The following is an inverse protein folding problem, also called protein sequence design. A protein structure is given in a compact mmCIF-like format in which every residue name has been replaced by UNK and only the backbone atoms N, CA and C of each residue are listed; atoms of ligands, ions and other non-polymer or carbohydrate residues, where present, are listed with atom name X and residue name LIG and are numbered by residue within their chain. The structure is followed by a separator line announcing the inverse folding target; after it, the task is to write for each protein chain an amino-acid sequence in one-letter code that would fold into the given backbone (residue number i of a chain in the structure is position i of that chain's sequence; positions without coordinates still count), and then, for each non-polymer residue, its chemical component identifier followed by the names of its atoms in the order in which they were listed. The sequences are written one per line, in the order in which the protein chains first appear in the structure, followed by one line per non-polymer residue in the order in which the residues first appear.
data_IF_505303625562
#
_entry.id   IF_505303625562
#
_cell.length_a   1.000
_cell.length_b   1.000
_cell.length_c   1.000
_cell.angle_alpha   90.00
_cell.angle_beta   90.00
_cell.angle_gamma   90.00
#
_symmetry.space_group_name_H-M   'P 1'
#
loop_
_entity.id
_entity.type
_entity.pdbx_description
1 polymer ?
#
# COMPACT_ATOMS: atom_id res chain seq x y z
N UNK A 1 32.95 -6.96 -38.47
CA UNK A 1 32.63 -7.41 -37.52
C UNK A 1 32.07 -7.35 -36.44
N UNK A 2 33.34 -6.74 -34.99
CA UNK A 2 33.14 -6.26 -33.73
C UNK A 2 32.44 -4.41 -34.16
N UNK A 3 32.76 -3.84 -34.99
CA UNK A 3 31.73 -2.50 -34.95
C UNK A 3 30.04 -2.89 -35.48
N UNK A 4 29.31 -3.87 -36.29
CA UNK A 4 28.36 -4.11 -36.33
C UNK A 4 27.63 -4.45 -35.29
N UNK A 5 28.50 -5.37 -34.48
CA UNK A 5 28.09 -6.17 -33.71
C UNK A 5 27.59 -4.99 -32.18
N UNK A 6 29.15 -4.20 -32.37
CA UNK A 6 28.72 -3.32 -31.10
C UNK A 6 27.65 -1.90 -31.40
N UNK A 7 27.14 -1.90 -32.85
CA UNK A 7 25.88 -1.09 -33.27
C UNK A 7 24.40 -1.49 -33.02
N UNK A 8 24.85 -3.17 -33.07
CA UNK A 8 23.64 -3.35 -32.70
C UNK A 8 23.21 -3.89 -31.39
N UNK A 9 24.10 -4.01 -30.83
CA UNK A 9 24.09 -3.75 -29.05
C UNK A 9 23.72 -2.05 -28.86
N UNK A 10 23.84 -1.45 -29.05
CA UNK A 10 23.94 -0.06 -29.09
C UNK A 10 22.59 0.29 -29.22
N UNK A 11 21.81 -0.40 -30.39
CA UNK A 11 20.50 -0.28 -31.07
C UNK A 11 19.42 -0.84 -30.24
N UNK A 12 19.74 -2.07 -29.88
CA UNK A 12 19.26 -2.92 -28.98
C UNK A 12 18.92 -2.24 -27.31
N UNK A 13 20.29 -1.92 -27.02
CA UNK A 13 19.79 -1.12 -25.18
C UNK A 13 18.98 0.14 -25.55
N UNK A 14 19.25 1.17 -26.39
CA UNK A 14 18.97 1.74 -26.72
C UNK A 14 17.15 2.05 -26.53
N UNK A 15 16.47 0.87 -27.43
CA UNK A 15 14.70 0.05 -27.77
C UNK A 15 14.52 -0.51 -25.96
N UNK A 16 15.60 -1.24 -25.77
CA UNK A 16 15.15 -1.25 -24.32
C UNK A 16 14.89 -0.50 -23.32
N UNK A 17 16.09 0.57 -23.11
CA UNK A 17 15.47 1.84 -22.52
C UNK A 17 14.10 2.79 -22.85
N UNK A 18 14.13 2.67 -24.00
CA UNK A 18 13.01 3.51 -25.04
C UNK A 18 11.47 2.74 -23.88
N UNK A 19 11.70 1.45 -24.26
CA UNK A 19 10.43 0.46 -23.70
C UNK A 19 10.11 -0.11 -22.08
N UNK A 20 11.66 0.33 -21.42
CA UNK A 20 11.41 0.45 -20.42
C UNK A 20 10.84 1.50 -19.90
N UNK A 21 11.22 2.74 -20.19
CA UNK A 21 11.11 4.44 -19.96
C UNK A 21 9.58 4.53 -20.50
N UNK A 22 9.09 3.67 -21.24
CA UNK A 22 7.38 3.76 -21.52
C UNK A 22 6.76 2.96 -20.54
N UNK A 23 7.37 1.96 -20.42
CA UNK A 23 6.73 1.32 -18.86
C UNK A 23 6.64 1.22 -17.66
N UNK A 24 7.81 2.04 -17.27
CA UNK A 24 7.83 2.74 -16.15
C UNK A 24 6.81 4.03 -15.67
N UNK A 25 6.61 4.64 -16.99
CA UNK A 25 5.72 6.08 -16.96
C UNK A 25 4.07 5.55 -17.25
N UNK A 26 3.91 4.74 -18.01
CA UNK A 26 2.58 4.20 -18.14
C UNK A 26 2.28 3.55 -16.42
N UNK A 27 1.36 4.18 -15.43
CA UNK A 27 1.47 4.42 -14.37
C UNK A 27 -0.22 4.94 -14.04
N UNK A 28 -1.15 4.19 -12.79
CA UNK A 28 -1.88 5.31 -12.57
C UNK A 28 -1.89 6.61 -11.19
N UNK A 29 -1.90 7.44 -12.42
CA UNK A 29 -1.99 8.63 -11.57
C UNK A 29 -3.31 8.93 -10.72
N UNK A 30 -2.26 9.74 -9.27
CA UNK A 30 -3.56 10.41 -7.88
C UNK A 30 -4.77 11.10 -9.23
N UNK A 31 -6.16 10.88 -8.42
CA UNK A 31 -7.26 12.09 -8.89
C UNK A 31 -6.71 13.75 -8.22
N UNK A 32 -7.18 14.62 -8.21
CA UNK A 32 -7.28 16.10 -7.62
C UNK A 32 -7.58 15.51 -6.36
N UNK A 33 -8.43 15.31 -5.86
CA UNK A 33 -8.98 15.40 -4.93
C UNK A 33 -7.79 14.60 -3.41
N UNK A 34 -7.17 13.36 -3.83
CA UNK A 34 -5.42 12.55 -3.06
C UNK A 34 -4.74 14.17 -3.34
N UNK A 35 -4.77 14.51 -4.18
CA UNK A 35 -3.58 15.63 -4.15
C UNK A 35 -3.49 16.54 -3.15
N UNK A 36 -4.76 17.21 -3.43
CA UNK A 36 -5.31 17.94 -2.32
C UNK A 36 -5.05 17.73 -0.90
N UNK A 37 -4.94 16.93 -0.44
CA UNK A 37 -4.43 16.70 0.80
C UNK A 37 -2.74 16.37 1.28
N UNK A 38 -2.15 16.83 0.08
CA UNK A 38 -0.94 17.46 0.38
C UNK A 38 -0.44 18.60 0.95
N UNK A 39 -1.65 19.41 1.19
CA UNK A 39 -1.57 20.33 1.71
C UNK A 39 -2.47 20.86 3.16
N UNK A 40 -2.80 19.51 3.67
CA UNK A 40 -3.28 19.71 4.87
C UNK A 40 -1.80 19.75 6.02
N UNK A 41 -2.35 20.52 7.13
CA UNK A 41 -1.50 20.73 7.75
C UNK A 41 -0.88 19.60 8.62
N UNK A 42 -1.47 18.66 8.96
CA UNK A 42 -0.98 17.50 9.06
C UNK A 42 -0.25 16.29 8.08
N UNK A 43 0.21 16.79 6.84
CA UNK A 43 0.69 16.04 6.07
C UNK A 43 2.10 16.54 5.66
N UNK A 44 3.43 16.22 5.76
CA UNK A 44 4.31 16.43 5.56
C UNK A 44 5.26 15.32 4.68
N UNK A 45 5.72 15.89 3.69
CA UNK A 45 6.64 15.20 2.54
C UNK A 45 8.10 15.51 3.06
N UNK A 46 8.28 14.70 4.04
CA UNK A 46 9.90 14.34 4.76
C UNK A 46 10.90 14.50 3.43
N UNK A 47 10.58 13.72 2.44
CA UNK A 47 11.35 13.32 1.63
C UNK A 47 10.93 12.85 0.16
N UNK A 48 12.11 12.46 -0.86
CA UNK A 48 11.43 11.79 -2.07
C UNK A 48 10.82 10.21 -2.02
N UNK A 49 10.57 9.86 -0.63
CA UNK A 49 10.27 8.69 -1.02
C UNK A 49 9.17 8.28 0.59
N UNK A 50 8.82 9.32 1.11
CA UNK A 50 8.43 9.74 2.44
C UNK A 50 7.35 10.76 2.51
N UNK A 51 5.96 10.14 2.56
CA UNK A 51 5.10 11.30 2.85
C UNK A 51 4.66 10.77 4.11
N UNK A 52 4.35 11.45 5.48
CA UNK A 52 3.83 11.48 6.67
C UNK A 52 2.54 12.36 6.39
N UNK A 53 1.41 11.57 7.38
CA UNK A 53 0.42 12.05 8.12
C UNK A 53 0.09 11.56 9.32
N UNK A 54 0.65 13.16 10.55
CA UNK A 54 0.31 12.93 11.50
C UNK A 54 -0.95 13.19 12.36
N UNK A 55 -1.37 12.45 13.61
CA UNK A 55 -2.33 12.83 14.33
C UNK A 55 -2.19 13.51 15.12
N UNK A 56 -3.73 14.67 15.16
CA UNK A 56 -3.38 16.12 16.22
C UNK A 56 -3.58 15.47 17.55
N UNK A 57 -3.67 14.41 18.00
CA UNK A 57 -3.23 13.74 19.41
C UNK A 57 -2.09 12.86 19.16
N UNK A 58 -1.06 12.92 20.19
CA UNK A 58 0.04 12.29 19.97
C UNK A 58 -0.56 10.65 20.36
N UNK A 59 0.48 9.81 19.44
CA UNK A 59 0.45 8.79 19.46
C UNK A 59 1.49 7.43 19.27
N UNK A 60 1.51 6.78 19.86
CA UNK A 60 3.14 5.61 19.48
C UNK A 60 2.26 4.58 18.74
N UNK A 61 1.26 4.71 17.74
CA UNK A 61 1.06 3.60 16.78
C UNK A 61 1.04 4.23 15.42
N UNK A 62 1.85 3.15 14.70
CA UNK A 62 2.26 3.88 13.43
C UNK A 62 1.80 2.93 12.44
N UNK A 63 1.72 3.35 10.96
CA UNK A 63 1.24 2.47 10.25
C UNK A 63 1.61 2.61 9.05
N UNK A 64 2.95 1.78 8.29
CA UNK A 64 3.97 1.96 7.23
C UNK A 64 3.04 1.50 5.87
N UNK A 65 2.34 2.19 5.48
CA UNK A 65 2.08 1.87 3.92
C UNK A 65 2.54 1.45 2.55
N UNK A 66 2.36 0.74 1.82
CA UNK A 66 3.16 -0.31 0.72
C UNK A 66 2.03 0.15 -0.22
N UNK A 67 1.79 0.98 -1.48
CA UNK A 67 1.24 1.15 -2.46
C UNK A 67 0.99 0.24 -3.16
N UNK A 68 0.08 0.02 -4.29
CA UNK A 68 0.13 -1.06 -5.29
C UNK A 68 1.26 -0.90 -6.34
N UNK A 69 0.87 -1.87 -7.40
CA UNK A 69 1.59 -1.72 -8.73
C UNK A 69 1.79 -0.96 -9.47
N UNK A 70 1.96 0.00 -10.22
CA UNK A 70 1.59 0.81 -11.04
C UNK A 70 1.01 2.23 -11.04
N UNK A 71 0.87 2.11 -9.39
CA UNK A 71 0.20 3.42 -8.95
C UNK A 71 0.97 4.74 -7.54
N UNK A 72 0.42 5.90 -8.09
CA UNK A 72 1.29 6.98 -7.49
C UNK A 72 0.62 6.82 -6.24
N UNK A 73 1.92 6.53 -5.67
CA UNK A 73 1.06 6.79 -4.09
C UNK A 73 1.10 8.12 -3.15
N UNK A 74 0.60 8.99 -3.70
CA UNK A 74 -0.37 9.79 -3.42
C UNK A 74 -1.83 9.92 -3.31
N UNK A 75 -2.07 8.32 -4.14
CA UNK A 75 -3.85 7.84 -4.83
C UNK A 75 -4.28 7.89 -3.34
N UNK A 76 -3.35 7.01 -2.21
CA UNK A 76 -3.46 6.36 -1.10
C UNK A 76 -4.09 7.36 0.20
N UNK A 77 -3.65 8.95 -0.42
CA UNK A 77 -3.87 9.80 0.86
C UNK A 77 -5.18 9.87 1.44
N UNK A 78 -5.95 9.99 0.97
CA UNK A 78 -7.63 10.20 1.31
C UNK A 78 -8.16 8.78 2.46
N UNK A 79 -7.45 7.69 2.11
CA UNK A 79 -7.57 6.61 2.83
C UNK A 79 -6.51 6.61 4.10
N UNK A 80 -5.53 7.29 3.74
CA UNK A 80 -4.53 7.66 5.24
C UNK A 80 -4.65 8.23 6.07
N UNK A 81 -5.43 9.40 5.74
CA UNK A 81 -5.93 10.28 6.29
C UNK A 81 -7.12 10.20 6.91
N UNK A 82 -7.97 9.27 6.68
CA UNK A 82 -9.11 8.91 7.50
C UNK A 82 -8.55 7.92 8.22
N UNK A 83 -7.31 7.41 8.03
CA UNK A 83 -6.90 6.30 8.97
C UNK A 83 -6.10 7.32 10.61
N UNK A 84 -5.59 8.37 9.35
CA UNK A 84 -4.59 9.74 10.67
C UNK A 84 -5.96 9.85 11.59
N UNK A 85 -7.52 10.27 11.02
CA UNK A 85 -8.28 10.71 12.03
C UNK A 85 -8.65 9.65 13.27
N UNK A 86 -8.26 8.25 13.10
CA UNK A 86 -8.40 7.79 14.12
C UNK A 86 -7.42 7.85 15.32
N UNK A 87 -6.32 8.63 14.87
CA UNK A 87 -5.40 8.55 15.71
C UNK A 87 -4.06 7.66 15.82
N UNK A 88 -3.95 7.37 14.34
CA UNK A 88 -2.89 6.51 13.79
C UNK A 88 -1.85 7.35 13.03
N UNK A 89 -0.11 7.43 13.03
CA UNK A 89 0.54 7.83 12.24
C UNK A 89 1.01 7.28 11.25
N UNK A 90 0.74 7.81 10.20
CA UNK A 90 0.93 7.03 8.59
C UNK A 90 2.02 7.22 8.27
N UNK A 91 2.72 6.59 7.30
CA UNK A 91 3.77 6.54 6.56
C UNK A 91 3.65 6.00 4.76
N UNK A 92 3.69 6.87 4.42
CA UNK A 92 3.11 6.25 2.91
C UNK A 92 4.67 6.47 2.49
N UNK A 93 4.79 5.11 2.15
CA UNK A 93 6.24 4.64 1.39
C UNK A 93 6.15 5.42 -0.63
N UNK A 94 7.14 6.12 -1.19
CA UNK A 94 7.10 5.76 -2.90
C UNK A 94 8.07 4.84 -2.90
N UNK A 95 7.46 3.85 -4.04
CA UNK A 95 8.02 2.91 -4.47
C UNK A 95 9.03 3.03 -5.78
N UNK A 96 10.39 2.11 -6.04
CA UNK A 96 10.80 2.43 -7.27
C UNK A 96 10.19 2.15 -8.35
N UNK A 97 9.81 2.45 -9.33
CA UNK A 97 9.52 2.25 -10.21
C UNK A 97 7.93 2.09 -10.30
N UNK A 98 7.33 2.39 -9.27
CA UNK A 98 5.86 2.64 -8.23
C UNK A 98 5.83 1.28 -7.74
N UNK A 99 6.96 0.23 -7.83
CA UNK A 99 6.42 -1.55 -7.59
C UNK A 99 7.37 -1.60 -6.13
N UNK A 100 6.33 -2.33 -5.59
CA UNK A 100 6.88 -2.41 -3.85
C UNK A 100 8.09 -3.34 -3.74
N UNK A 101 8.20 -4.20 -5.05
CA UNK A 101 9.18 -5.56 -5.20
C UNK A 101 10.42 -4.87 -5.31
N UNK A 102 10.56 -4.03 -6.11
CA UNK A 102 12.20 -3.03 -5.70
C UNK A 102 12.74 -2.50 -4.48
N UNK A 103 12.06 -2.69 -3.16
CA UNK A 103 12.34 -1.99 -1.85
C UNK A 103 11.23 -2.53 -0.77
N UNK A 104 10.81 -4.28 -0.45
CA UNK A 104 10.20 -4.49 0.42
C UNK A 104 11.14 -4.63 1.69
N UNK A 105 11.80 -4.05 2.05
CA UNK A 105 12.69 -3.71 3.34
C UNK A 105 12.62 -2.25 3.59
N UNK A 106 11.43 -1.61 2.76
CA UNK A 106 11.45 0.05 3.70
C UNK A 106 11.19 0.20 4.45
N UNK A 107 10.82 -0.44 5.58
CA UNK A 107 9.75 -0.36 7.06
C UNK A 107 10.82 -0.52 7.54
N UNK A 108 12.27 -1.29 7.23
CA UNK A 108 13.37 -0.61 7.96
C UNK A 108 13.73 0.48 8.52
N UNK A 109 14.25 1.51 7.46
CA UNK A 109 14.58 2.78 7.77
C UNK A 109 13.36 3.41 8.57
N UNK A 110 12.21 3.30 8.34
CA UNK A 110 11.10 4.02 8.87
C UNK A 110 10.84 3.74 10.47
N UNK A 111 11.03 2.27 10.81
CA UNK A 111 10.85 2.08 12.14
C UNK A 111 12.09 2.63 12.58
N UNK A 112 13.31 2.55 12.32
CA UNK A 112 14.35 3.28 13.26
C UNK A 112 14.44 4.83 13.00
N UNK A 113 14.08 5.25 12.26
CA UNK A 113 13.78 6.93 12.24
C UNK A 113 13.08 7.32 13.32
N UNK A 114 11.80 6.48 13.68
CA UNK A 114 10.60 7.08 14.61
C UNK A 114 10.64 6.17 15.83
N UNK A 115 11.26 5.87 16.66
CA UNK A 115 11.71 5.46 17.89
C UNK A 115 10.60 5.81 18.80
N UNK A 116 9.78 6.93 18.88
CA UNK A 116 8.43 7.32 19.44
C UNK A 116 7.31 6.42 19.20
N UNK A 117 6.93 5.38 18.35
CA UNK A 117 6.74 4.80 17.88
C UNK A 117 6.40 3.42 18.60
N UNK A 118 6.04 2.74 19.47
CA UNK A 118 5.89 1.73 20.21
C UNK A 118 5.51 0.79 19.26
N UNK A 119 4.62 0.76 18.74
CA UNK A 119 3.14 -0.16 17.89
C UNK A 119 3.59 -0.11 16.36
N UNK A 120 4.02 -1.19 15.79
CA UNK A 120 4.03 -1.05 14.42
C UNK A 120 2.80 -1.72 13.49
N UNK A 121 2.45 -1.55 12.50
CA UNK A 121 2.08 -2.16 11.83
C UNK A 121 2.10 -1.76 10.32
N UNK A 122 2.17 -3.01 9.50
CA UNK A 122 2.81 -2.66 8.04
C UNK A 122 1.41 -2.97 6.99
N UNK A 123 0.57 -1.84 6.33
CA UNK A 123 -0.34 -2.15 5.31
C UNK A 123 0.24 -2.02 4.23
N UNK A 124 -0.62 -2.88 3.27
CA UNK A 124 -0.10 -2.87 1.81
C UNK A 124 -1.45 -3.07 0.97
N UNK A 125 -1.54 -2.47 -0.22
CA UNK A 125 -2.20 -2.79 -1.26
C UNK A 125 -1.88 -3.58 -2.06
N UNK A 126 -2.50 -4.63 -2.68
CA UNK A 126 -2.60 -5.22 -4.01
C UNK A 126 -0.91 -6.21 -4.07
N UNK A 127 0.01 -6.06 -5.05
CA UNK A 127 1.19 -5.97 -4.83
C UNK A 127 2.03 -5.16 -3.65
N UNK A 128 1.53 -4.42 -3.12
CA UNK A 128 2.27 -4.16 -1.76
C UNK A 128 1.76 -4.52 -0.60
N UNK A 129 0.73 -5.21 -0.94
CA UNK A 129 0.25 -6.19 0.60
C UNK A 129 1.14 -7.87 0.46
N UNK A 130 1.53 -8.06 -0.62
CA UNK A 130 2.17 -8.80 -1.17
C UNK A 130 3.91 -8.97 -0.58
N UNK A 131 4.13 -7.81 -0.83
CA UNK A 131 5.95 -7.32 -0.42
C UNK A 131 5.45 -7.14 1.39
N UNK A 132 4.37 -6.22 1.84
CA UNK A 132 4.37 -6.14 3.07
C UNK A 132 4.32 -7.56 3.74
N UNK A 133 3.33 -8.50 4.09
CA UNK A 133 3.55 -9.72 3.66
C UNK A 133 4.70 -10.41 4.26
N UNK A 134 5.62 -10.28 2.80
CA UNK A 134 6.70 -10.83 2.77
C UNK A 134 7.63 -10.57 3.44
N UNK A 135 7.45 -8.75 4.03
CA UNK A 135 8.44 -7.87 4.54
C UNK A 135 7.77 -8.73 6.50
N UNK A 136 6.78 -8.67 6.61
CA UNK A 136 5.86 -9.33 7.93
C UNK A 136 6.81 -10.72 8.55
N UNK A 137 6.33 -11.69 7.07
CA UNK A 137 7.07 -12.91 7.64
C UNK A 137 8.36 -12.97 8.14
N UNK A 138 9.42 -11.84 7.72
CA UNK A 138 10.84 -12.32 7.94
C UNK A 138 11.19 -10.92 9.31
N UNK A 139 10.33 -10.38 9.66
CA UNK A 139 10.42 -9.44 10.78
C UNK A 139 9.62 -9.33 11.96
N UNK A 140 8.61 -11.04 11.99
CA UNK A 140 7.75 -10.65 13.28
C UNK A 140 7.97 -9.89 14.49
N UNK A 141 9.31 -9.94 14.84
CA UNK A 141 9.68 -9.05 16.16
C UNK A 141 9.82 -7.90 16.26
N UNK A 142 9.58 -6.96 14.61
CA UNK A 142 9.59 -5.35 14.75
C UNK A 142 8.45 -4.85 15.13
N UNK A 143 7.64 -5.70 14.56
CA UNK A 143 5.98 -5.27 13.84
C UNK A 143 4.42 -6.04 15.04
N UNK A 144 3.79 -5.72 14.82
CA UNK A 144 2.75 -5.93 15.96
C UNK A 144 1.61 -6.67 14.74
N UNK A 145 1.21 -6.57 14.00
CA UNK A 145 0.82 -6.91 12.60
C UNK A 145 0.77 -6.42 11.38
N UNK A 146 -0.22 -7.29 10.22
CA UNK A 146 -0.21 -6.90 8.69
C UNK A 146 -1.79 -6.85 8.47
N UNK A 147 -1.86 -5.39 7.80
CA UNK A 147 -2.96 -5.05 7.10
C UNK A 147 -2.68 -5.29 5.44
N UNK A 148 -3.75 -6.03 4.90
CA UNK A 148 -3.73 -6.11 3.77
C UNK A 148 -5.00 -6.02 3.15
N UNK A 149 -4.55 -4.57 2.03
CA UNK A 149 -6.07 -4.73 1.17
C UNK A 149 -6.09 -4.83 -0.23
N UNK A 150 -7.02 -5.62 -0.53
CA UNK A 150 -7.19 -6.52 -2.07
C UNK A 150 -5.92 -7.12 -2.15
N UNK A 151 -5.57 -7.84 -1.31
CA UNK A 151 -4.21 -9.28 -0.89
C UNK A 151 -4.48 -9.45 -0.50
N UNK A 152 -3.68 -10.71 0.16
CA UNK A 152 -4.11 -12.07 0.76
C UNK A 152 -2.47 -12.30 1.47
N UNK A 153 -2.57 -13.16 2.75
CA UNK A 153 -1.09 -13.53 3.42
C UNK A 153 -0.48 -14.45 1.88
N UNK A 154 0.89 -13.91 2.57
CA UNK A 154 2.24 -14.16 1.30
C UNK A 154 3.43 -14.53 2.36
N UNK A 155 4.42 -15.70 2.78
CA UNK A 155 4.95 -16.37 3.16
C UNK A 155 4.33 -16.95 4.66
N UNK A 156 5.57 -17.08 5.24
CA UNK A 156 4.85 -17.50 6.81
C UNK A 156 4.72 -16.14 8.05
N UNK A 157 3.54 -15.83 7.86
CA UNK A 157 2.19 -14.78 8.98
C UNK A 157 1.26 -15.49 9.44
N UNK A 158 1.19 -15.20 10.58
CA UNK A 158 -0.52 -15.66 11.13
C UNK A 158 -1.63 -15.05 10.98
N UNK A 159 -2.73 -15.94 10.26
CA UNK A 159 -3.90 -15.12 9.99
C UNK A 159 -4.38 -14.43 11.79
N UNK A 160 -4.28 -14.39 12.93
CA UNK A 160 -4.37 -13.82 14.04
C UNK A 160 -3.70 -12.30 14.18
N UNK A 161 -2.53 -12.14 13.30
CA UNK A 161 -1.86 -11.70 13.42
C UNK A 161 -1.85 -10.25 11.93
N UNK A 162 -2.39 -10.77 10.94
CA UNK A 162 -2.93 -10.54 9.80
C UNK A 162 -4.40 -9.88 9.66
N UNK A 163 -4.83 -8.87 9.32
CA UNK A 163 -6.25 -8.49 8.80
C UNK A 163 -6.19 -8.54 7.22
N UNK A 164 -7.26 -9.36 6.59
CA UNK A 164 -7.23 -9.21 5.24
C UNK A 164 -8.61 -8.40 4.99
N UNK A 165 -8.83 -7.50 3.83
CA UNK A 165 -9.56 -6.73 3.90
C UNK A 165 -10.00 -6.43 1.98
N UNK A 166 -10.70 -6.91 1.41
CA UNK A 166 -10.96 -7.14 -0.04
C UNK A 166 -12.73 -6.79 -0.19
N UNK A 167 -12.82 -5.81 -1.69
CA UNK A 167 -14.04 -5.66 -2.43
C UNK A 167 -14.62 -7.47 -2.49
N UNK A 168 -16.10 -7.53 -2.71
CA UNK A 168 -16.79 -8.76 -3.02
C UNK A 168 -16.40 -9.06 -4.64
N UNK A 169 -16.18 -7.69 -5.24
CA UNK A 169 -15.74 -7.73 -6.46
C UNK A 169 -14.47 -7.90 -7.36
N UNK A 170 -13.10 -7.84 -6.31
CA UNK A 170 -12.18 -8.52 -6.28
C UNK A 170 -12.06 -10.20 -6.18
N UNK A 171 -12.94 -10.68 -7.07
CA UNK A 171 -12.48 -12.24 -6.82
C UNK A 171 -11.28 -13.29 -6.92
N UNK A 172 -10.02 -12.65 -7.64
CA UNK A 172 -8.80 -13.13 -7.75
C UNK A 172 -8.47 -13.57 -6.19
N UNK A 173 -8.50 -12.51 -5.14
CA UNK A 173 -8.08 -12.65 -3.86
C UNK A 173 -8.81 -13.62 -2.97
N UNK A 174 -10.16 -14.02 -3.36
CA UNK A 174 -11.03 -15.02 -2.48
C UNK A 174 -10.60 -16.50 -2.79
N UNK A 175 -10.17 -16.62 -3.93
CA UNK A 175 -9.60 -17.73 -4.53
C UNK A 175 -8.05 -18.27 -3.59
N UNK A 176 -7.38 -17.48 -3.27
CA UNK A 176 -6.26 -17.24 -2.56
C UNK A 176 -6.09 -17.49 -1.01
N UNK A 177 -7.26 -16.85 -0.01
CA UNK A 177 -7.45 -17.29 0.92
C UNK A 177 -7.33 -18.32 1.46
N UNK A 178 -7.31 -19.61 1.72
CA UNK A 178 -7.09 -20.92 2.53
C UNK A 178 -7.47 -20.61 4.59
N UNK A 179 -7.30 -18.89 4.87
CA UNK A 179 -7.14 -19.12 6.21
C UNK A 179 -8.79 -18.36 6.67
N UNK A 180 -9.03 -18.15 8.11
CA UNK A 180 -10.03 -18.04 8.19
C UNK A 180 -10.01 -16.51 8.83
N UNK A 181 -9.39 -16.78 10.09
CA UNK A 181 -9.33 -15.32 11.13
C UNK A 181 -9.20 -13.65 9.87
N UNK A 182 -9.31 -12.67 11.12
CA UNK A 182 -9.61 -11.35 10.53
C UNK A 182 -10.05 -11.26 9.10
N UNK A 183 -10.68 -11.98 8.21
CA UNK A 183 -10.65 -11.10 6.95
C UNK A 183 -12.35 -10.30 7.07
N UNK A 184 -12.29 -9.31 6.04
CA UNK A 184 -13.67 -8.49 6.08
C UNK A 184 -13.84 -8.25 4.49
N UNK A 185 -15.05 -8.89 3.93
CA UNK A 185 -15.27 -8.77 2.79
C UNK A 185 -16.36 -7.53 2.45
N UNK A 186 -15.70 -5.99 2.03
CA UNK A 186 -16.48 -5.32 1.63
C UNK A 186 -17.58 -5.48 0.23
N UNK A 187 -18.41 -5.61 0.77
CA UNK A 187 -20.03 -6.27 -0.30
C UNK A 187 -19.77 -4.93 -0.84
N UNK A 188 -20.21 -5.20 -2.45
CA UNK A 188 -20.21 -4.68 -3.58
C UNK A 188 -18.68 -3.44 -3.80
N UNK A 189 -17.79 -3.91 -3.19
CA UNK A 189 -16.60 -3.12 -3.21
C UNK A 189 -15.68 -3.58 -4.25
N UNK A 190 -14.65 -3.14 -5.01
CA UNK A 190 -13.91 -3.97 -6.13
C UNK A 190 -12.32 -3.66 -5.42
N UNK A 191 -11.28 -3.88 -6.49
CA UNK A 191 -9.77 -3.47 -6.29
C UNK A 191 -8.99 -2.63 -6.12
N UNK A 192 -9.74 -1.29 -6.95
CA UNK A 192 -9.22 0.28 -7.20
C UNK A 192 -9.61 0.35 -6.19
N UNK A 193 -10.68 0.80 -5.26
CA UNK A 193 -11.23 1.92 -4.33
C UNK A 193 -10.71 1.88 -3.39
N UNK A 194 -9.39 1.05 -2.61
CA UNK A 194 -8.62 1.27 -2.08
C UNK A 194 -7.62 2.76 -2.25
N UNK A 195 -7.40 3.21 -3.52
CA UNK A 195 -7.29 4.10 -3.58
C UNK A 195 -7.66 5.10 -5.01
N UNK A 196 -7.20 6.18 -4.55
CA UNK A 196 -7.86 7.59 -5.74
C UNK A 196 -7.26 7.41 -7.18
N UNK A 197 -7.16 6.57 -7.64
CA UNK A 197 -6.44 6.60 -9.24
C UNK A 197 -7.33 6.75 -10.23
N UNK A 198 -8.72 6.36 -9.78
CA UNK A 198 -9.67 5.96 -11.12
C UNK A 198 -9.99 4.67 -11.69
N UNK A 199 -10.14 4.12 -12.35
CA UNK A 199 -10.61 2.62 -12.92
C UNK A 199 -9.08 2.08 -13.10
N UNK A 200 -8.50 0.41 -12.50
CA UNK A 200 -7.45 0.14 -13.29
C UNK A 200 -7.73 -1.10 -14.11
N UNK A 201 -7.23 -0.98 -15.29
CA UNK A 201 -7.74 -2.13 -16.42
C UNK A 201 -7.52 -3.73 -16.00
N UNK A 202 -8.66 -4.24 -15.92
CA UNK A 202 -8.96 -5.38 -15.40
C UNK A 202 -9.88 -5.81 -14.34
N UNK A 203 -9.50 -4.55 -13.71
CA UNK A 203 -10.78 -4.51 -12.41
C UNK A 203 -11.55 -4.84 -12.58
N UNK A 204 -12.92 -5.42 -11.92
CA UNK A 204 -14.27 -4.91 -11.69
C UNK A 204 -15.01 -3.58 -11.51
N UNK A 205 -15.73 -3.09 -12.06
CA UNK A 205 -16.49 -1.93 -11.11
C UNK A 205 -17.16 -1.98 -10.06
N UNK A 206 -16.94 -1.67 -8.97
CA UNK A 206 -17.58 -1.53 -7.91
C UNK A 206 -18.87 -1.03 -8.02
N UNK A 207 -19.62 -1.35 -7.27
CA UNK A 207 -21.14 -0.80 -7.39
C UNK A 207 -21.34 0.61 -5.98
N UNK A 208 -20.66 0.14 -5.17
CA UNK A 208 -21.09 1.31 -3.81
C UNK A 208 -19.44 2.35 -4.37
N UNK A 209 -19.67 3.66 -3.76
CA UNK A 209 -18.77 4.47 -3.68
C UNK A 209 -17.25 3.96 -3.36
N UNK A 210 -16.33 4.91 -3.77
CA UNK A 210 -14.64 4.84 -3.36
C UNK A 210 -14.60 5.33 -1.36
N UNK A 211 -15.43 6.25 -1.75
CA UNK A 211 -15.59 6.74 0.15
C UNK A 211 -16.25 5.81 0.74
N UNK A 212 -17.02 5.37 0.63
CA UNK A 212 -17.79 4.12 1.49
C UNK A 212 -17.50 2.98 1.38
N UNK A 213 -16.35 2.23 0.58
CA UNK A 213 -15.28 1.24 0.51
C UNK A 213 -14.11 1.35 1.42
N UNK A 214 -13.42 2.80 1.24
CA UNK A 214 -12.91 3.67 2.67
C UNK A 214 -13.09 3.32 3.58
N UNK A 215 -14.26 4.12 3.84
CA UNK A 215 -14.93 4.13 5.38
C UNK A 215 -14.55 2.97 6.05
N UNK A 216 -15.66 1.76 5.07
CA UNK A 216 -15.54 0.38 5.69
C UNK A 216 -14.17 -0.04 6.13
N UNK A 217 -13.26 0.11 5.16
CA UNK A 217 -11.65 -0.19 5.44
C UNK A 217 -10.89 0.10 6.62
N UNK A 218 -11.28 1.70 6.73
CA UNK A 218 -10.67 2.23 7.95
C UNK A 218 -11.73 1.73 9.35
N UNK A 219 -12.85 1.36 9.19
CA UNK A 219 -13.66 0.77 10.28
C UNK A 219 -12.84 -0.77 10.66
N UNK A 220 -12.66 -1.43 9.79
CA UNK A 220 -12.14 -2.82 10.10
C UNK A 220 -10.97 -2.69 10.69
N UNK A 221 -9.82 -1.59 10.38
CA UNK A 221 -8.64 -1.54 10.47
C UNK A 221 -8.34 -0.63 12.05
N UNK A 222 -9.28 0.02 12.51
CA UNK A 222 -9.21 0.67 13.59
C UNK A 222 -9.81 -0.61 14.10
N UNK A 223 -10.91 -1.38 14.47
CA UNK A 223 -11.28 -2.39 15.01
C UNK A 223 -9.67 -3.55 15.36
N UNK A 224 -9.18 -3.48 14.54
CA UNK A 224 -8.43 -4.60 14.26
C UNK A 224 -6.98 -4.25 15.33
N UNK A 225 -6.47 -3.00 15.28
CA UNK A 225 -5.56 -2.15 15.91
C UNK A 225 -6.43 -2.35 17.48
N UNK A 226 -7.38 -1.84 17.71
CA UNK A 226 -7.74 -1.67 18.93
C UNK A 226 -7.80 -3.10 19.78
N UNK A 227 -8.27 -4.38 19.60
CA UNK A 227 -8.40 -5.32 19.91
C UNK A 227 -6.78 -6.02 19.92
N UNK A 228 -5.77 -5.00 19.69
CA UNK A 228 -4.30 -6.20 19.89
C UNK A 228 -3.88 -4.74 21.10
N UNK A 229 -3.98 -3.77 21.14
CA UNK A 229 -3.51 -3.13 22.26
C UNK A 229 -4.32 -2.97 23.55
N UNK A 230 -5.89 -3.84 23.48
CA UNK A 230 -6.39 -4.03 25.16
C UNK A 230 -5.85 -5.62 25.32
#
# INVERSE_FOLDING_TARGET
MKKKILMTLSIILILCMGGFGIYVNDYSHAQNNALEILNHKNVEKVNSNLITLTPEKKSDVGIIFYPGAKVENTAYLPLLEQITNKGYNCYLLKMPFNMAIFNKNAANKIINQYPNIKHWYICGHSMGGAMASSYVSKNKDKVDGLILLGSYIYGDVSDKDALTIYGSLNTSVKKKIDYKRNIVVIKDGNHANFGNYGHQKGDAKATISRKEQQNQTVKAINNFIEKRLN
#
